data_IF_463600651518
#
_entry.id   IF_463600651518
#
_cell.length_a   1.000
_cell.length_b   1.000
_cell.length_c   1.000
_cell.angle_alpha   90.00
_cell.angle_beta   90.00
_cell.angle_gamma   90.00
#
_symmetry.space_group_name_H-M   'P 1'
#
loop_
_entity.id
_entity.type
_entity.pdbx_description
1 polymer ?
#
# COMPACT_ATOMS: atom_id res chain seq x y z
N UNK A 1 3.73 -1.67 3.58
CA UNK A 1 2.90 -2.40 4.39
C UNK A 1 3.14 -3.31 4.63
N UNK A 2 3.02 -3.54 6.47
CA UNK A 2 3.32 -5.15 6.80
C UNK A 2 1.37 -5.25 7.17
N UNK A 3 1.71 -7.13 7.00
CA UNK A 3 0.72 -7.53 6.71
C UNK A 3 0.65 -8.34 8.01
N UNK A 4 -0.43 -8.70 8.88
CA UNK A 4 0.17 -8.90 10.14
C UNK A 4 -0.35 -10.25 10.43
N UNK A 5 -2.02 -10.48 10.21
CA UNK A 5 -2.43 -11.67 9.98
C UNK A 5 -3.48 -11.78 9.46
N UNK A 6 -4.02 -12.98 8.66
CA UNK A 6 -5.19 -13.07 7.51
C UNK A 6 -6.63 -12.60 8.40
N UNK A 7 -7.53 -12.02 8.35
CA UNK A 7 -8.57 -12.14 8.88
C UNK A 7 -9.73 -13.48 8.17
N UNK A 8 -10.40 -14.10 9.08
CA UNK A 8 -11.26 -15.36 8.85
C UNK A 8 -12.04 -15.66 7.64
N UNK A 9 -11.04 -16.78 7.02
CA UNK A 9 -12.09 -16.84 5.52
C UNK A 9 -10.99 -15.91 4.37
N UNK A 10 -10.25 -14.87 4.52
CA UNK A 10 -9.64 -14.68 3.14
C UNK A 10 -7.90 -15.60 3.28
N UNK A 11 -8.12 -15.87 1.73
CA UNK A 11 -6.29 -16.30 1.40
C UNK A 11 -5.82 -15.27 1.22
N UNK A 12 -4.58 -16.28 1.69
CA UNK A 12 -3.45 -15.36 1.37
C UNK A 12 -3.20 -14.26 0.04
N UNK A 13 -3.91 -15.62 -1.05
CA UNK A 13 -3.62 -14.51 -2.57
C UNK A 13 -4.82 -13.72 -2.58
N UNK A 14 -5.27 -13.28 -1.87
CA UNK A 14 -6.29 -12.28 -2.18
C UNK A 14 -5.33 -11.12 -1.96
N UNK A 15 -4.89 -11.04 -1.29
CA UNK A 15 -4.21 -9.64 -0.43
C UNK A 15 -3.86 -8.32 -1.72
N UNK A 16 -2.47 -8.88 -2.12
CA UNK A 16 -2.06 -8.50 -3.32
C UNK A 16 -2.60 -7.72 -4.17
N UNK A 17 -3.64 -9.19 -4.99
CA UNK A 17 -4.59 -8.10 -6.05
C UNK A 17 -5.31 -7.17 -5.26
N UNK A 18 -6.01 -7.43 -4.56
CA UNK A 18 -6.31 -6.03 -3.57
C UNK A 18 -6.06 -4.84 -3.42
N UNK A 19 -4.83 -4.83 -3.09
CA UNK A 19 -4.30 -3.49 -2.93
C UNK A 19 -4.17 -3.19 -4.36
N UNK A 20 -3.43 -4.31 -5.23
CA UNK A 20 -3.02 -3.72 -6.53
C UNK A 20 -4.33 -3.06 -7.22
N UNK A 21 -5.51 -3.57 -7.56
CA UNK A 21 -6.98 -3.37 -7.90
C UNK A 21 -7.20 -1.79 -6.74
N UNK A 22 -7.11 -1.72 -5.85
CA UNK A 22 -7.59 -0.53 -5.31
C UNK A 22 -6.93 0.75 -5.87
N UNK A 23 -5.28 0.47 -5.80
CA UNK A 23 -4.53 1.40 -6.67
C UNK A 23 -5.05 1.61 -8.02
N UNK A 24 -5.23 0.80 -8.58
CA UNK A 24 -5.61 0.67 -10.30
C UNK A 24 -7.00 1.41 -10.81
N UNK A 25 -8.18 1.49 -9.43
CA UNK A 25 -9.38 2.57 -9.67
C UNK A 25 -9.00 3.90 -9.54
N UNK A 26 -7.53 4.62 -8.92
CA UNK A 26 -7.84 5.87 -8.92
C UNK A 26 -6.43 6.08 -9.75
N UNK A 27 -5.12 5.46 -10.39
CA UNK A 27 -4.38 5.90 -10.87
C UNK A 27 -3.49 4.59 -11.75
N UNK A 28 -2.58 4.72 -12.59
CA UNK A 28 -1.61 3.99 -12.70
C UNK A 28 -1.04 3.61 -12.08
N UNK A 29 -0.92 2.08 -12.02
CA UNK A 29 0.20 1.45 -11.14
C UNK A 29 1.64 0.67 -11.61
N UNK A 30 2.32 0.99 -11.27
CA UNK A 30 4.09 0.99 -12.51
C UNK A 30 4.30 -1.19 -11.99
N UNK A 31 3.69 -1.12 -10.55
CA UNK A 31 4.60 -2.49 -10.35
C UNK A 31 3.79 -2.49 -8.94
N UNK A 32 3.86 -3.83 -8.45
CA UNK A 32 3.07 -4.30 -6.79
C UNK A 32 3.79 -5.86 -6.63
N UNK A 33 4.11 -5.64 -5.33
CA UNK A 33 4.82 -6.87 -4.61
C UNK A 33 4.90 -7.03 -3.23
N UNK A 34 5.17 -8.14 -2.87
CA UNK A 34 5.33 -8.58 -1.53
C UNK A 34 6.11 -9.65 -1.18
N UNK A 35 6.83 -9.19 -0.44
CA UNK A 35 8.17 -9.58 0.06
C UNK A 35 8.20 -10.03 1.82
N UNK A 36 8.75 -10.99 2.15
CA UNK A 36 8.57 -11.12 3.47
C UNK A 36 10.22 -10.49 4.13
N UNK A 37 9.74 -10.39 4.92
CA UNK A 37 11.11 -9.07 5.71
C UNK A 37 11.09 -9.56 7.03
N UNK A 38 11.82 -9.88 7.57
CA UNK A 38 12.08 -10.52 9.02
C UNK A 38 10.99 -11.39 9.51
N UNK A 39 10.65 -12.38 8.37
CA UNK A 39 9.58 -13.50 9.08
C UNK A 39 8.09 -12.63 8.70
N UNK A 40 7.98 -11.31 8.51
CA UNK A 40 6.33 -10.66 8.03
C UNK A 40 6.24 -10.30 6.74
N UNK A 41 4.92 -10.60 6.08
CA UNK A 41 4.34 -10.04 4.71
C UNK A 41 4.85 -9.08 4.62
N UNK A 42 5.16 -8.40 3.29
CA UNK A 42 5.18 -6.81 3.24
C UNK A 42 5.13 -6.51 1.59
N UNK A 43 3.96 -5.94 1.49
CA UNK A 43 3.45 -5.00 0.27
C UNK A 43 3.79 -4.36 -0.11
N UNK A 44 4.13 -3.67 -1.12
CA UNK A 44 4.99 -2.81 -1.78
C UNK A 44 3.74 -2.16 -3.14
N UNK A 45 3.21 -1.27 -3.49
CA UNK A 45 2.73 -0.86 -4.22
C UNK A 45 3.15 0.63 -4.79
N UNK A 46 3.77 0.04 -5.98
CA UNK A 46 4.11 1.56 -7.21
C UNK A 46 3.37 2.38 -7.63
N UNK A 47 3.34 3.76 -7.43
CA UNK A 47 2.11 3.80 -8.57
C UNK A 47 2.56 5.46 -8.91
N UNK A 48 1.40 5.90 -9.52
CA UNK A 48 1.68 7.71 -10.16
C UNK A 48 0.82 8.46 -9.44
N UNK A 49 1.26 10.08 -9.14
CA UNK A 49 0.14 10.45 -8.40
C UNK A 49 0.24 11.60 -9.27
N UNK A 50 -0.15 12.73 -9.01
CA UNK A 50 -0.02 14.20 -9.57
C UNK A 50 0.58 15.27 -8.25
N UNK A 51 0.11 14.93 -7.62
CA UNK A 51 0.60 15.45 -5.89
C UNK A 51 0.85 14.44 -4.96
N UNK A 52 1.00 15.02 -3.50
CA UNK A 52 1.09 14.65 -2.43
C UNK A 52 -0.18 14.21 -1.96
N UNK A 53 -1.54 15.55 -2.09
CA UNK A 53 -2.48 14.73 -1.35
C UNK A 53 -3.36 13.49 -2.32
N UNK A 54 -2.86 13.74 -4.11
CA UNK A 54 -3.47 12.46 -4.70
C UNK A 54 -2.82 11.49 -4.34
N UNK A 55 -1.36 11.00 -4.36
CA UNK A 55 -0.97 9.99 -3.35
C UNK A 55 -1.54 9.47 -2.01
N UNK A 56 -1.99 10.33 -1.29
CA UNK A 56 -2.27 10.36 -0.01
C UNK A 56 -3.83 9.23 -0.26
N UNK A 57 -4.37 9.44 -1.50
CA UNK A 57 -6.02 9.14 -1.11
C UNK A 57 -5.47 7.97 -2.07
N UNK A 58 -4.53 7.97 -3.05
CA UNK A 58 -4.49 6.92 -3.49
C UNK A 58 -4.25 5.27 -2.17
N UNK A 59 -2.94 5.91 -1.40
CA UNK A 59 -2.40 5.22 0.06
C UNK A 59 -3.49 4.47 0.72
N UNK A 60 -4.60 5.54 1.13
CA UNK A 60 -5.93 5.40 1.86
C UNK A 60 -6.65 4.23 1.47
N UNK A 61 -6.84 4.11 0.23
CA UNK A 61 -7.87 3.01 -0.49
C UNK A 61 -7.11 2.15 -0.76
N UNK A 62 -5.58 1.79 -0.70
CA UNK A 62 -4.94 0.57 -0.71
C UNK A 62 -5.07 0.23 0.64
N UNK A 63 -4.72 0.95 1.43
CA UNK A 63 -4.85 0.41 2.92
C UNK A 63 -6.69 0.00 3.69
N UNK A 64 -6.97 0.73 2.90
CA UNK A 64 -8.98 0.51 3.20
C UNK A 64 -8.64 -0.99 2.71
N UNK A 65 -8.84 -1.32 1.11
CA UNK A 65 -8.75 -2.61 0.91
C UNK A 65 -7.85 -3.85 1.23
N UNK A 66 -6.55 -3.71 2.10
CA UNK A 66 -5.92 -5.10 2.26
C UNK A 66 -6.37 -4.50 3.98
N UNK A 67 -7.23 -3.48 4.62
CA UNK A 67 -7.11 -3.92 6.28
C UNK A 67 -8.81 -4.45 6.33
N UNK A 68 -9.49 -4.17 5.04
CA UNK A 68 -10.53 -5.21 4.86
C UNK A 68 -10.34 -7.03 5.03
N UNK A 69 -9.14 -7.58 4.77
CA UNK A 69 -8.71 -8.91 4.34
C UNK A 69 -8.01 -8.93 5.55
N UNK A 70 -7.10 -7.91 5.78
CA UNK A 70 -5.46 -8.35 6.78
C UNK A 70 -5.68 -7.45 8.18
N UNK A 71 -4.78 -7.88 8.66
CA UNK A 71 -4.28 -6.80 9.98
C UNK A 71 -3.72 -6.34 9.55
N UNK A 72 -2.84 -4.92 9.65
CA UNK A 72 -1.72 -3.96 9.09
C UNK A 72 -1.16 -3.51 9.68
N UNK A 73 0.29 -2.69 9.50
CA UNK A 73 1.04 -2.74 10.51
C UNK A 73 0.85 -0.90 9.68
N UNK A 74 1.22 -0.08 10.40
CA UNK A 74 1.39 1.87 9.43
C UNK A 74 1.66 1.57 8.12
N UNK A 75 1.40 2.21 7.04
CA UNK A 75 1.37 2.52 6.34
C UNK A 75 2.36 3.01 5.32
N UNK A 76 3.78 3.11 4.96
CA UNK A 76 4.69 4.27 4.36
C UNK A 76 4.33 4.82 3.40
N UNK A 77 4.35 5.70 2.71
CA UNK A 77 4.19 6.35 1.48
C UNK A 77 5.76 7.48 1.28
N UNK A 78 6.03 7.04 0.37
CA UNK A 78 7.20 7.74 0.10
C UNK A 78 6.80 8.09 -1.59
N UNK A 79 7.76 9.41 -1.75
CA UNK A 79 7.56 10.30 -3.35
C UNK A 79 9.19 9.92 -4.06
N UNK A 80 9.01 9.41 -5.28
CA UNK A 80 10.28 9.31 -5.77
C UNK A 80 10.68 10.96 -6.27
N UNK A 81 12.36 11.26 -6.34
CA UNK A 81 12.81 12.42 -6.46
C UNK A 81 13.96 11.24 -7.40
N UNK A 82 14.06 11.47 -8.68
CA UNK A 82 15.09 11.12 -9.18
C UNK A 82 15.61 9.75 -8.98
N UNK A 83 16.44 9.43 -8.64
CA UNK A 83 16.94 7.52 -7.63
C UNK A 83 16.56 7.58 -6.77
N UNK A 84 15.71 8.59 -5.68
CA UNK A 84 15.33 8.79 -4.24
C UNK A 84 13.92 8.62 -4.29
N UNK A 85 13.55 7.79 -2.89
CA UNK A 85 12.64 7.96 -2.24
C UNK A 85 12.28 8.59 -1.10
N UNK A 86 11.57 9.91 -1.25
CA UNK A 86 11.58 10.34 0.23
C UNK A 86 10.02 10.18 0.92
N UNK A 87 10.07 10.22 2.08
CA UNK A 87 8.81 9.84 2.78
C UNK A 87 7.73 11.64 3.15
N UNK A 88 6.93 10.54 2.57
CA UNK A 88 5.77 11.34 2.70
C UNK A 88 4.77 11.31 3.87
N UNK A 89 4.45 12.49 4.77
CA UNK A 89 3.79 12.44 6.15
C UNK A 89 2.49 11.54 6.11
N UNK A 90 2.38 10.39 6.74
CA UNK A 90 1.35 9.29 6.82
C UNK A 90 1.33 8.79 8.25
N UNK A 91 0.11 9.22 8.81
CA UNK A 91 -1.23 9.89 8.48
C UNK A 91 -1.00 11.09 8.49
N UNK A 92 -1.98 11.97 7.68
CA UNK A 92 -1.69 13.15 7.34
C UNK A 92 -1.57 14.32 8.64
N UNK A 93 -1.22 14.64 8.95
CA UNK A 93 -0.98 15.80 10.20
C UNK A 93 -2.11 16.97 10.07
N UNK A 94 -2.72 16.83 10.94
CA UNK A 94 -3.85 17.88 10.73
C UNK A 94 -5.29 17.71 10.43
#
# INVERSE_FOLDING_TARGET
MGVTFLHPGTEPEAVLPAAAGAARERTTVESYDVAVVRGAARITVRFTAEDDPAALDVARAVHAAVAALAGTGSPDLARRYGPRWHPVGWPPRG
#
